data_IF_650019064244
#
_entry.id   IF_650019064244
#
_cell.length_a   1.000
_cell.length_b   1.000
_cell.length_c   1.000
_cell.angle_alpha   90.00
_cell.angle_beta   90.00
_cell.angle_gamma   90.00
#
_symmetry.space_group_name_H-M   'P 1'
#
loop_
_entity.id
_entity.type
_entity.pdbx_description
1 polymer ?
#
# COMPACT_ATOMS: atom_id res chain seq x y z
N UNK A 1 -16.66 -19.31 13.02
CA UNK A 1 -16.48 -19.45 11.70
C UNK A 1 -15.28 -18.44 11.30
N UNK A 2 -14.82 -18.81 10.30
CA UNK A 2 -13.95 -18.10 9.34
C UNK A 2 -15.06 -16.53 8.99
N UNK A 3 -14.22 -15.64 9.18
CA UNK A 3 -15.40 -14.56 8.99
C UNK A 3 -14.13 -14.23 7.73
N UNK A 4 -14.57 -13.81 6.67
CA UNK A 4 -14.33 -13.71 5.44
C UNK A 4 -13.80 -12.13 5.84
N UNK A 5 -12.80 -11.42 5.70
CA UNK A 5 -12.75 -10.60 5.58
C UNK A 5 -13.20 -9.20 5.02
N UNK A 6 -13.75 -9.06 3.80
CA UNK A 6 -14.43 -8.91 2.65
C UNK A 6 -14.51 -9.49 1.61
N UNK A 7 -15.52 -9.36 0.27
CA UNK A 7 -15.44 -9.63 -0.27
C UNK A 7 -14.59 -9.17 -1.85
N UNK A 8 -13.70 -10.13 -2.21
CA UNK A 8 -12.48 -9.88 -3.07
C UNK A 8 -12.72 -10.15 -4.43
N UNK A 9 -13.19 -9.31 -5.19
CA UNK A 9 -13.86 -9.76 -6.71
C UNK A 9 -12.67 -9.90 -7.53
N UNK A 10 -12.35 -11.26 -8.39
CA UNK A 10 -11.35 -11.45 -9.37
C UNK A 10 -10.29 -10.99 -8.80
N UNK A 11 -9.75 -11.60 -7.51
CA UNK A 11 -8.45 -11.62 -7.31
C UNK A 11 -7.57 -12.37 -8.55
N UNK A 12 -5.95 -11.46 -8.49
CA UNK A 12 -4.78 -11.64 -9.35
C UNK A 12 -3.85 -11.12 -8.50
N UNK A 13 -3.01 -11.92 -9.23
CA UNK A 13 -1.51 -11.48 -8.98
C UNK A 13 -0.73 -10.63 -10.12
N UNK A 14 0.13 -9.32 -9.51
CA UNK A 14 0.94 -8.93 -11.10
C UNK A 14 1.23 -9.39 -11.81
N UNK A 15 2.29 -10.56 -11.75
CA UNK A 15 2.86 -11.48 -12.26
C UNK A 15 1.85 -11.75 -13.59
N UNK A 16 0.72 -11.96 -13.05
CA UNK A 16 -0.07 -12.35 -14.03
C UNK A 16 -0.35 -11.72 -15.40
N UNK A 17 -0.79 -10.26 -14.65
CA UNK A 17 -1.07 -9.30 -15.86
C UNK A 17 0.17 -8.35 -16.56
N UNK A 18 1.07 -8.26 -15.99
CA UNK A 18 2.51 -8.07 -16.24
C UNK A 18 3.58 -8.96 -16.19
N UNK A 19 3.57 -10.13 -16.95
CA UNK A 19 4.33 -11.07 -16.95
C UNK A 19 5.94 -10.45 -17.46
N UNK A 20 6.10 -9.39 -17.91
CA UNK A 20 7.55 -8.56 -18.50
C UNK A 20 8.30 -8.03 -17.46
N UNK A 21 6.79 -7.50 -16.49
CA UNK A 21 7.65 -7.06 -15.42
C UNK A 21 7.95 -7.83 -13.52
N UNK A 22 9.02 -7.60 -12.84
CA UNK A 22 9.13 -8.37 -11.86
C UNK A 22 8.02 -8.03 -10.49
N UNK A 23 7.33 -8.31 -10.74
CA UNK A 23 6.39 -8.05 -9.85
C UNK A 23 5.90 -9.01 -9.35
N UNK A 24 5.24 -9.12 -7.83
CA UNK A 24 4.73 -9.61 -7.15
C UNK A 24 3.94 -9.65 -6.35
N UNK A 25 2.64 -8.77 -6.86
CA UNK A 25 1.35 -8.52 -6.05
C UNK A 25 0.14 -9.11 -5.75
N UNK A 26 -0.25 -9.49 -4.80
CA UNK A 26 -1.73 -9.81 -4.56
C UNK A 26 -2.89 -8.89 -4.57
N UNK A 27 -3.10 -8.47 -5.46
CA UNK A 27 -4.64 -7.92 -5.40
C UNK A 27 -5.81 -7.99 -5.99
N UNK A 28 -6.81 -7.36 -6.25
CA UNK A 28 -8.14 -7.88 -6.62
C UNK A 28 -8.33 -6.75 -7.38
N UNK A 29 -9.29 -6.60 -8.12
CA UNK A 29 -10.27 -5.71 -9.37
C UNK A 29 -11.20 -5.16 -8.54
N UNK A 30 -11.91 -5.61 -7.27
CA UNK A 30 -13.28 -4.66 -6.72
C UNK A 30 -13.30 -5.39 -4.99
N UNK A 31 -13.20 -4.81 -3.85
CA UNK A 31 -13.77 -4.75 -2.60
C UNK A 31 -14.80 -4.70 -2.44
N UNK A 32 -15.64 -5.54 -1.99
CA UNK A 32 -17.52 -5.31 -1.02
C UNK A 32 -16.87 -5.59 0.35
N UNK A 33 -17.13 -4.17 0.50
CA UNK A 33 -16.98 -4.15 2.05
C UNK A 33 -18.78 -4.00 2.61
N UNK A 34 -19.02 -4.64 4.42
CA UNK A 34 -20.13 -4.19 5.26
C UNK A 34 -20.24 -3.99 6.04
N UNK A 35 -20.61 -2.89 7.10
CA UNK A 35 -20.07 -2.56 8.46
C UNK A 35 -18.44 -2.32 8.84
N UNK A 36 -18.77 -2.45 9.65
CA UNK A 36 -17.18 -2.61 10.20
C UNK A 36 -17.24 -0.67 10.83
N UNK A 37 -15.35 -0.69 10.93
CA UNK A 37 -15.50 0.50 10.90
C UNK A 37 -14.12 1.06 10.15
N UNK A 38 -13.93 1.75 8.88
CA UNK A 38 -13.24 2.49 8.09
C UNK A 38 -12.01 3.06 8.72
N UNK A 39 -11.05 3.02 8.29
CA UNK A 39 -9.87 3.66 8.82
C UNK A 39 -9.74 4.58 7.04
N UNK A 40 -9.42 5.71 7.51
CA UNK A 40 -8.74 6.89 6.32
C UNK A 40 -7.96 7.20 6.62
N UNK A 41 -6.40 6.53 6.15
CA UNK A 41 -5.26 6.74 6.04
C UNK A 41 -4.55 7.95 5.40
N UNK A 42 -3.58 8.79 5.46
CA UNK A 42 -2.91 9.74 5.16
C UNK A 42 -2.43 9.49 4.21
N UNK A 43 -1.64 9.85 3.25
CA UNK A 43 -1.11 9.51 2.40
C UNK A 43 0.81 9.39 3.24
N UNK A 44 1.10 8.17 3.35
CA UNK A 44 2.03 8.47 3.61
C UNK A 44 3.75 8.60 2.92
N UNK A 45 4.60 8.79 3.91
CA UNK A 45 5.89 9.43 3.08
C UNK A 45 6.97 8.81 4.02
N UNK A 46 8.11 8.99 3.42
CA UNK A 46 8.95 8.75 3.85
C UNK A 46 9.36 8.70 5.45
N UNK A 47 9.34 9.18 6.05
CA UNK A 47 9.35 9.90 7.00
C UNK A 47 8.69 9.07 8.50
N UNK A 48 8.84 9.07 9.84
CA UNK A 48 9.07 8.42 10.79
C UNK A 48 7.30 8.89 11.40
N UNK A 49 6.90 8.45 12.16
CA UNK A 49 5.35 9.10 12.52
C UNK A 49 5.30 9.68 13.33
N UNK A 50 6.07 9.13 14.36
CA UNK A 50 6.39 10.06 15.79
C UNK A 50 7.14 11.03 15.79
N UNK A 51 8.19 11.74 14.95
CA UNK A 51 8.43 12.69 15.08
C UNK A 51 8.73 13.83 13.33
N UNK A 52 8.54 12.86 12.66
CA UNK A 52 8.02 13.11 11.06
C UNK A 52 9.61 13.48 10.75
N UNK A 53 10.44 12.86 11.20
CA UNK A 53 12.27 12.91 10.19
C UNK A 53 12.46 12.03 9.38
N UNK A 54 12.56 12.72 8.12
CA UNK A 54 12.43 11.97 7.16
C UNK A 54 13.54 11.01 7.06
N UNK A 55 13.29 10.24 6.54
CA UNK A 55 14.33 8.71 6.07
C UNK A 55 15.81 9.29 5.20
N UNK A 56 16.89 9.33 6.03
CA UNK A 56 17.97 9.66 5.10
C UNK A 56 18.17 8.71 4.20
N UNK A 57 17.51 8.47 3.08
CA UNK A 57 17.90 7.61 1.94
C UNK A 57 16.95 8.06 0.56
N UNK A 58 17.87 7.92 -0.18
CA UNK A 58 17.30 7.78 -1.54
C UNK A 58 17.01 6.91 -2.83
N UNK A 59 16.97 5.70 -1.87
CA UNK A 59 16.65 4.32 -2.00
C UNK A 59 15.01 3.81 -2.59
N UNK A 60 14.26 3.63 -3.45
CA UNK A 60 12.85 3.83 -3.61
C UNK A 60 12.60 2.47 -3.05
N UNK A 61 13.47 1.48 -2.93
CA UNK A 61 13.44 0.22 -1.54
C UNK A 61 13.18 0.72 -0.42
N UNK A 62 14.03 1.47 0.31
CA UNK A 62 14.05 1.82 1.54
C UNK A 62 12.88 2.49 1.43
N UNK A 63 12.70 3.62 0.79
CA UNK A 63 11.46 4.51 1.09
C UNK A 63 10.08 4.06 1.06
N UNK A 64 10.31 2.65 0.42
CA UNK A 64 8.47 2.45 0.32
C UNK A 64 8.82 1.25 1.68
N UNK A 65 9.49 0.71 1.92
CA UNK A 65 9.56 -0.20 3.28
C UNK A 65 9.01 1.12 4.61
N UNK A 66 9.79 2.08 4.68
CA UNK A 66 9.35 3.32 5.57
C UNK A 66 7.99 3.16 5.81
N UNK A 67 7.64 3.81 3.99
CA UNK A 67 5.39 3.86 3.98
C UNK A 67 4.65 2.94 4.41
N UNK A 68 5.38 1.64 4.04
CA UNK A 68 4.80 0.18 4.30
C UNK A 68 4.48 0.00 5.95
N UNK A 69 5.31 0.07 6.49
CA UNK A 69 5.51 -0.14 7.64
C UNK A 69 4.63 0.90 8.69
N UNK A 70 4.63 2.56 8.21
CA UNK A 70 3.81 3.36 8.49
C UNK A 70 2.75 3.00 8.67
N UNK A 71 2.63 2.39 7.35
CA UNK A 71 0.75 2.04 7.26
C UNK A 71 0.16 0.68 7.91
N UNK A 72 0.81 -0.83 8.05
CA UNK A 72 0.86 -1.34 9.38
C UNK A 72 0.42 -1.19 10.31
N UNK A 73 1.41 0.16 10.94
CA UNK A 73 1.38 0.78 12.28
C UNK A 73 0.04 1.25 12.37
N UNK A 74 -0.36 2.25 11.60
CA UNK A 74 -1.43 3.46 11.94
C UNK A 74 -2.74 2.33 11.59
N UNK A 75 -2.76 1.14 10.67
CA UNK A 75 -3.98 -0.18 11.08
C UNK A 75 -3.75 -0.46 12.04
N UNK A 76 -2.47 -0.65 13.07
CA UNK A 76 -2.85 -1.55 14.35
C UNK A 76 -3.30 -0.67 15.68
N UNK A 77 -2.65 0.55 14.97
CA UNK A 77 -3.17 1.55 15.98
C UNK A 77 -4.93 1.79 15.99
N UNK A 78 -5.06 1.52 15.32
CA UNK A 78 -6.67 1.88 14.90
C UNK A 78 -7.12 0.25 15.50
N UNK A 79 -6.76 -0.38 15.73
CA UNK A 79 -7.16 -1.84 16.31
C UNK A 79 -7.28 -3.10 15.01
N UNK A 80 -6.87 -2.51 13.48
CA UNK A 80 -6.56 -3.59 12.85
C UNK A 80 -5.12 -4.40 12.49
N UNK A 81 -5.36 -4.91 11.05
CA UNK A 81 -4.46 -5.45 10.83
C UNK A 81 -4.61 -5.32 9.05
N UNK A 82 -3.03 -5.80 8.81
CA UNK A 82 -2.88 -5.42 7.20
C UNK A 82 -3.81 -6.31 6.44
N UNK A 83 -4.59 -7.45 6.59
CA UNK A 83 -5.35 -7.94 6.11
C UNK A 83 -6.92 -7.50 6.08
N UNK A 84 -7.08 -6.11 6.71
CA UNK A 84 -8.11 -5.09 6.57
C UNK A 84 -7.92 -4.16 5.38
N UNK A 85 -6.65 -4.01 5.13
CA UNK A 85 -6.47 -3.11 3.88
C UNK A 85 -7.02 -3.18 2.32
N UNK A 86 -8.33 -2.20 2.26
CA UNK A 86 -9.13 -2.35 1.38
C UNK A 86 -8.38 -1.99 0.15
N UNK A 87 -8.08 -0.98 -0.48
CA UNK A 87 -7.35 -0.09 -1.04
C UNK A 87 -6.23 0.77 -0.94
N UNK A 88 -5.01 1.09 -2.02
CA UNK A 88 -3.97 1.86 -1.62
C UNK A 88 -4.12 2.45 -3.18
N UNK A 89 -3.83 3.75 -3.04
CA UNK A 89 -3.03 4.50 -3.99
C UNK A 89 -1.32 4.74 -3.95
N UNK A 90 -0.73 4.73 -5.01
CA UNK A 90 0.78 4.54 -5.20
C UNK A 90 1.34 5.72 -5.67
N UNK A 91 1.91 6.74 -5.68
CA UNK A 91 2.38 7.98 -6.09
C UNK A 91 3.47 7.72 -6.29
N UNK A 92 4.40 7.72 -7.78
CA UNK A 92 5.58 7.55 -7.61
C UNK A 92 6.04 8.70 -8.21
N UNK A 93 7.80 9.01 -8.34
CA UNK A 93 7.82 10.43 -9.19
C UNK A 93 8.70 10.32 -10.48
N UNK A 94 8.85 8.88 -10.99
CA UNK A 94 9.60 8.47 -12.26
C UNK A 94 9.33 6.93 -11.79
N UNK A 95 8.67 6.34 -13.37
CA UNK A 95 8.08 4.88 -13.70
C UNK A 95 9.21 4.20 -13.46
N UNK A 96 10.33 4.28 -13.59
CA UNK A 96 11.59 3.47 -13.40
C UNK A 96 11.32 2.46 -12.49
N UNK A 97 11.13 3.59 -11.00
CA UNK A 97 10.68 3.03 -9.86
C UNK A 97 10.16 1.89 -9.26
N UNK A 98 8.85 2.17 -10.35
CA UNK A 98 7.67 0.90 -10.52
C UNK A 98 7.78 -0.12 -9.78
N UNK A 99 8.71 -1.45 -10.75
CA UNK A 99 9.10 -2.51 -10.49
C UNK A 99 9.83 -2.49 -8.73
N UNK A 100 10.34 -2.07 -8.73
CA UNK A 100 11.22 -1.63 -6.94
C UNK A 100 10.21 -1.75 -5.87
N UNK A 101 9.40 -0.42 -6.67
CA UNK A 101 8.11 -0.17 -5.41
C UNK A 101 7.05 -0.89 -5.14
N UNK A 102 6.50 -1.50 -6.33
CA UNK A 102 5.63 -2.60 -6.06
C UNK A 102 5.94 -3.91 -5.53
N UNK A 103 7.44 -4.27 -5.75
CA UNK A 103 7.66 -5.50 -5.38
C UNK A 103 8.08 -5.43 -3.79
N UNK A 104 8.28 -4.11 -3.33
CA UNK A 104 8.63 -4.01 -2.08
C UNK A 104 7.15 -4.20 -1.22
N UNK A 105 6.18 -3.47 -2.01
CA UNK A 105 5.22 -3.02 -1.17
C UNK A 105 4.40 -4.69 -1.45
N UNK A 106 5.00 -5.33 -2.55
CA UNK A 106 3.66 -6.47 -2.45
C UNK A 106 4.42 -7.63 -1.40
N UNK A 107 5.29 -7.64 -0.51
CA UNK A 107 6.13 -7.93 0.18
C UNK A 107 4.65 -7.96 1.87
N UNK A 108 4.31 -6.55 2.24
CA UNK A 108 3.33 -6.09 3.23
C UNK A 108 2.05 -6.76 2.40
N UNK A 109 1.44 -6.70 1.10
CA UNK A 109 0.19 -6.96 0.85
C UNK A 109 -0.39 -8.96 0.57
N UNK A 110 0.71 -9.28 0.79
CA UNK A 110 0.60 -11.13 0.30
C UNK A 110 -0.30 -11.27 1.14
N UNK A 111 -1.64 -12.33 0.18
CA UNK A 111 -2.55 -12.66 0.44
C UNK A 111 -3.86 -11.95 1.29
N UNK A 112 -3.37 -10.39 1.20
CA UNK A 112 -4.34 -8.95 1.44
C UNK A 112 -5.26 -8.79 0.42
N UNK A 113 -5.07 -9.11 -1.00
CA UNK A 113 -6.14 -8.83 -2.18
C UNK A 113 -6.84 -7.48 -2.36
N UNK A 114 -5.56 -6.21 -1.73
CA UNK A 114 -6.56 -5.05 -1.82
C UNK A 114 -7.00 -4.44 -3.12
N UNK A 115 -7.59 -3.28 -3.76
CA UNK A 115 -7.50 -3.03 -5.17
C UNK A 115 -6.16 -1.89 -4.98
N UNK A 116 -5.92 -1.41 -6.11
CA UNK A 116 -4.59 -0.54 -6.04
C UNK A 116 -4.57 0.50 -7.55
N UNK A 117 -4.64 1.48 -6.99
CA UNK A 117 -4.23 2.83 -8.54
C UNK A 117 -3.05 2.77 -7.97
N UNK A 118 -2.27 3.22 -9.42
CA UNK A 118 -0.91 3.34 -9.55
C UNK A 118 -0.22 5.06 -10.71
N UNK A 119 -0.12 5.60 -10.12
CA UNK A 119 0.50 6.96 -10.93
C UNK A 119 1.82 7.20 -10.62
N UNK A 120 2.33 8.32 -11.85
CA UNK A 120 3.45 8.86 -11.44
C UNK A 120 2.74 10.46 -11.50
N UNK A 121 3.48 10.74 -10.64
CA UNK A 121 3.37 12.62 -10.46
C UNK A 121 4.86 13.53 -10.56
N UNK A 122 4.39 14.35 -10.86
CA UNK A 122 6.01 15.17 -11.35
C UNK A 122 6.39 15.71 -9.85
N UNK A 123 6.06 15.64 -8.78
CA UNK A 123 6.67 15.84 -7.81
C UNK A 123 5.60 15.51 -6.46
N UNK A 124 6.35 15.07 -4.93
CA UNK A 124 5.99 15.31 -4.13
C UNK A 124 6.02 16.27 -3.03
N UNK A 125 5.81 15.96 -1.51
CA UNK A 125 6.03 17.60 -0.96
C UNK A 125 7.49 17.64 -0.40
N UNK A 126 8.22 16.80 -0.95
CA UNK A 126 9.84 16.87 -1.00
C UNK A 126 10.63 16.54 -2.08
N UNK A 127 11.51 17.41 -2.38
CA UNK A 127 11.89 16.88 -3.77
C UNK A 127 12.62 15.50 -3.54
N UNK A 128 13.03 15.13 -2.44
CA UNK A 128 14.00 14.08 -2.29
C UNK A 128 12.94 12.35 -1.96
N UNK A 129 11.43 12.73 -1.91
CA UNK A 129 10.88 11.99 -1.78
C UNK A 129 10.09 11.34 -3.15
N UNK A 130 10.18 9.99 -3.52
CA UNK A 130 10.24 8.89 -4.66
C UNK A 130 8.56 8.36 -4.43
N UNK A 131 8.40 7.90 -3.41
CA UNK A 131 6.96 6.70 -2.95
C UNK A 131 6.44 7.41 -2.24
N UNK A 132 5.18 8.00 -2.38
CA UNK A 132 4.12 8.18 -1.52
C UNK A 132 2.33 7.08 -1.56
N UNK A 133 1.86 6.45 -0.48
CA UNK A 133 0.73 5.72 -0.57
C UNK A 133 0.14 5.86 0.29
N UNK A 134 -1.30 6.28 0.05
CA UNK A 134 -2.84 6.27 0.77
C UNK A 134 -3.15 4.89 0.51
N UNK A 135 -4.23 5.02 1.65
CA UNK A 135 -5.31 3.76 1.88
C UNK A 135 -6.12 4.27 2.55
N UNK A 136 -6.97 2.81 2.45
CA UNK A 136 -8.44 2.56 3.03
C UNK A 136 -8.18 1.31 3.91
N UNK A 137 -8.52 1.05 4.93
CA UNK A 137 -8.82 0.04 5.39
C UNK A 137 -10.43 -0.69 6.21
N UNK A 138 -11.00 -1.11 6.36
CA UNK A 138 -12.06 -1.32 6.80
C UNK A 138 -11.96 -3.15 8.10
N UNK A 139 -12.20 -2.19 9.39
CA UNK A 139 -12.45 -3.39 10.34
C UNK A 139 -13.79 -3.98 10.75
N UNK A 140 -13.78 -5.60 9.92
CA UNK A 140 -14.86 -5.96 10.47
C UNK A 140 -15.56 -6.08 12.32
N UNK A 141 -16.95 -5.84 12.18
CA UNK A 141 -17.13 -5.74 13.36
C UNK A 141 -17.34 -7.09 14.46
#
# INVERSE_FOLDING_TARGET
GISMVHTRIRKFNTSDTYPEQMLDNDLCQAVVTSGGKTVWLRGQCPQNLDDAVNLASHDPVEQTHKVMQNIRQLIEEAGGEMKHLVKIVVYITDVRHREAVYRTMGEYIKGVYPVSTGLVVQALARPEWLVEIDGTAVIPE
#
